data_IF_458403352830
#
_entry.id   IF_458403352830
#
_cell.length_a   1.000
_cell.length_b   1.000
_cell.length_c   1.000
_cell.angle_alpha   90.00
_cell.angle_beta   90.00
_cell.angle_gamma   90.00
#
_symmetry.space_group_name_H-M   'P 1'
#
loop_
_entity.id
_entity.type
_entity.pdbx_description
1 polymer ?
#
# COMPACT_ATOMS: atom_id res chain seq x y z
N UNK A 1 14.61 -18.28 3.64
CA UNK A 1 15.90 -17.76 4.22
C UNK A 1 15.50 -17.15 2.52
N UNK A 2 16.30 -18.05 1.79
CA UNK A 2 17.36 -17.27 0.54
C UNK A 2 15.97 -16.59 -0.31
N UNK A 3 14.42 -17.16 -0.46
CA UNK A 3 13.36 -16.83 -0.81
C UNK A 3 13.09 -15.12 -0.27
N UNK A 4 13.05 -15.20 1.04
CA UNK A 4 12.74 -14.32 1.63
C UNK A 4 13.77 -13.08 1.28
N UNK A 5 14.86 -13.20 1.00
CA UNK A 5 16.21 -12.65 0.39
C UNK A 5 15.63 -12.09 -1.03
N UNK A 6 14.74 -12.52 -1.47
CA UNK A 6 15.21 -12.35 -3.15
C UNK A 6 13.53 -11.25 -2.53
N UNK A 7 12.78 -11.80 -2.03
CA UNK A 7 11.38 -11.31 -2.04
C UNK A 7 11.65 -9.40 -1.79
N UNK A 8 12.46 -9.46 -0.94
CA UNK A 8 12.46 -8.20 -0.52
C UNK A 8 13.67 -7.64 -0.95
N UNK A 9 14.95 -8.07 -1.96
CA UNK A 9 15.44 -7.42 -3.00
C UNK A 9 14.48 -6.66 -4.35
N UNK A 10 13.48 -7.91 -4.43
CA UNK A 10 12.24 -7.44 -5.66
C UNK A 10 11.44 -6.18 -5.37
N UNK A 11 10.93 -6.38 -3.76
CA UNK A 11 9.81 -5.26 -3.63
C UNK A 11 10.78 -3.86 -3.47
N UNK A 12 12.12 -3.56 -3.44
CA UNK A 12 12.88 -2.85 -3.10
C UNK A 12 14.01 -2.50 -4.59
N UNK A 13 13.54 -2.97 -5.67
CA UNK A 13 14.31 -3.17 -6.92
C UNK A 13 14.62 -2.19 -7.31
N UNK A 14 13.84 -1.00 -7.16
CA UNK A 14 14.17 0.96 -7.95
C UNK A 14 14.98 1.52 -6.90
N UNK A 15 15.41 1.16 -5.84
CA UNK A 15 16.17 1.44 -4.96
C UNK A 15 17.86 0.90 -5.05
N UNK A 16 17.62 -0.62 -5.42
CA UNK A 16 18.59 -1.62 -5.33
C UNK A 16 19.28 -1.42 -6.37
N UNK A 17 19.05 -1.04 -7.46
CA UNK A 17 19.28 -1.31 -8.92
C UNK A 17 21.03 -0.29 -8.66
N UNK A 18 21.64 -1.07 -9.45
CA UNK A 18 22.89 -0.23 -9.31
C UNK A 18 23.63 -0.02 -8.42
N UNK A 19 23.70 -0.24 -6.90
CA UNK A 19 23.96 0.04 -5.58
C UNK A 19 24.76 -0.78 -5.27
N UNK A 20 25.79 -0.55 -4.44
CA UNK A 20 26.19 -1.62 -3.51
C UNK A 20 25.33 -1.86 -2.04
N UNK A 21 24.86 -2.99 -1.51
CA UNK A 21 24.15 -2.75 -0.17
C UNK A 21 24.57 -4.00 0.39
N UNK A 22 23.93 -3.83 1.78
CA UNK A 22 23.90 -5.16 2.82
C UNK A 22 22.98 -5.58 3.12
N UNK A 23 22.69 -7.30 2.93
CA UNK A 23 21.81 -7.95 3.70
C UNK A 23 22.01 -8.42 4.87
N UNK A 24 21.34 -8.23 5.71
CA UNK A 24 21.36 -9.11 7.18
C UNK A 24 20.03 -10.27 7.33
N UNK A 25 21.17 -11.22 7.72
CA UNK A 25 20.10 -12.03 8.21
C UNK A 25 20.43 -13.11 9.04
N UNK A 26 19.61 -13.55 9.85
CA UNK A 26 19.95 -14.82 10.85
C UNK A 26 20.31 -16.41 10.83
N UNK A 27 20.06 -16.19 9.01
CA UNK A 27 20.79 -17.45 8.82
C UNK A 27 22.03 -17.45 7.89
N UNK A 28 23.09 -17.89 9.61
CA UNK A 28 24.52 -17.86 9.32
C UNK A 28 24.62 -18.83 7.84
N UNK A 29 24.56 -19.74 7.08
CA UNK A 29 24.96 -20.23 6.21
C UNK A 29 25.13 -19.67 4.68
N UNK A 30 24.32 -18.73 5.00
CA UNK A 30 23.75 -17.77 3.97
C UNK A 30 24.92 -16.84 3.52
N UNK A 31 25.41 -16.24 4.75
CA UNK A 31 26.85 -15.39 4.71
C UNK A 31 27.74 -16.08 3.87
N UNK A 32 27.90 -17.56 3.71
CA UNK A 32 29.36 -18.05 3.03
C UNK A 32 28.24 -18.49 2.05
N UNK A 33 27.08 -17.86 1.11
CA UNK A 33 26.49 -18.48 -0.02
C UNK A 33 27.37 -18.34 -1.44
N UNK A 34 27.78 -19.19 -2.03
CA UNK A 34 28.07 -19.35 -3.21
C UNK A 34 27.36 -18.95 -4.54
N UNK A 35 26.48 -18.48 -4.56
CA UNK A 35 25.41 -17.94 -5.82
C UNK A 35 26.25 -18.73 -6.98
N UNK A 36 27.06 -18.62 -7.33
CA UNK A 36 27.64 -19.11 -8.85
C UNK A 36 28.06 -21.06 -8.80
N UNK A 37 27.52 -21.41 -7.38
CA UNK A 37 28.18 -23.13 -7.54
C UNK A 37 26.95 -23.77 -7.34
N UNK A 38 25.57 -23.15 -7.41
CA UNK A 38 24.57 -23.55 -7.68
C UNK A 38 24.03 -24.35 -8.45
N UNK A 39 23.69 -26.00 -8.86
CA UNK A 39 23.58 -26.30 -9.96
C UNK A 39 21.59 -27.25 -10.00
N UNK A 40 20.94 -26.58 -8.34
CA UNK A 40 19.73 -26.69 -8.28
C UNK A 40 18.73 -26.10 -8.61
N UNK A 41 17.79 -26.40 -9.66
CA UNK A 41 16.85 -25.71 -10.40
C UNK A 41 15.85 -24.76 -10.03
N UNK A 42 15.61 -25.04 -8.50
CA UNK A 42 14.80 -23.82 -7.39
C UNK A 42 15.95 -23.34 -6.95
N UNK A 43 17.06 -23.11 -6.25
CA UNK A 43 17.91 -22.02 -5.91
C UNK A 43 18.83 -21.49 -6.93
N UNK A 44 18.87 -22.48 -8.17
CA UNK A 44 19.22 -21.65 -9.40
C UNK A 44 18.69 -20.64 -10.05
N UNK A 45 17.53 -20.41 -10.50
CA UNK A 45 16.35 -19.25 -10.62
C UNK A 45 16.33 -18.06 -9.43
N UNK A 46 16.63 -18.51 -8.15
CA UNK A 46 16.98 -17.70 -7.52
C UNK A 46 18.02 -16.83 -7.06
N UNK A 47 19.51 -17.73 -7.44
CA UNK A 47 20.86 -17.30 -7.60
C UNK A 47 21.07 -16.28 -8.75
N UNK A 48 20.24 -17.16 -9.76
CA UNK A 48 20.49 -16.08 -11.43
C UNK A 48 19.72 -14.63 -10.94
N UNK A 49 18.74 -14.55 -10.19
CA UNK A 49 18.02 -13.29 -10.02
C UNK A 49 18.73 -12.52 -9.41
N UNK A 50 19.38 -12.95 -8.21
CA UNK A 50 20.29 -12.13 -7.08
C UNK A 50 21.27 -11.70 -7.89
N UNK A 51 22.15 -12.41 -9.00
CA UNK A 51 23.73 -12.14 -9.10
C UNK A 51 23.56 -10.83 -10.21
N UNK A 52 21.93 -10.38 -10.29
CA UNK A 52 21.69 -9.28 -11.00
C UNK A 52 22.26 -7.70 -10.23
N UNK A 53 22.16 -8.27 -8.91
CA UNK A 53 22.42 -7.38 -8.15
C UNK A 53 24.05 -7.17 -7.18
N UNK A 54 23.98 -6.02 -6.52
CA UNK A 54 25.65 -6.14 -6.15
C UNK A 54 25.29 -5.82 -4.80
N UNK A 55 25.70 -6.50 -4.04
CA UNK A 55 25.29 -6.98 -2.15
C UNK A 55 26.27 -8.25 -1.70
N UNK A 56 26.18 -8.24 -0.25
CA UNK A 56 26.92 -8.82 0.70
C UNK A 56 26.05 -9.29 1.42
N UNK A 57 25.87 -10.68 2.14
CA UNK A 57 25.16 -11.09 2.95
C UNK A 57 25.97 -10.91 4.32
N UNK A 58 25.51 -10.56 5.78
CA UNK A 58 26.18 -10.23 6.70
C UNK A 58 25.18 -11.63 7.65
N UNK A 59 26.16 -12.19 9.03
CA UNK A 59 24.98 -12.97 9.20
C UNK A 59 24.48 -11.43 10.55
N UNK A 60 23.28 -11.75 10.82
CA UNK A 60 23.44 -10.87 12.61
C UNK A 60 22.27 -12.19 13.16
N UNK A 61 22.39 -12.19 14.94
CA UNK A 61 22.21 -12.97 15.53
C UNK A 61 20.26 -12.40 15.53
N UNK A 62 19.20 -13.49 15.77
CA UNK A 62 18.15 -13.08 15.78
C UNK A 62 17.72 -11.83 17.06
N UNK A 63 18.55 -12.68 18.16
CA UNK A 63 18.19 -11.54 19.38
C UNK A 63 18.34 -10.08 18.85
N UNK A 64 19.19 -9.49 17.61
CA UNK A 64 19.84 -8.33 16.98
C UNK A 64 18.47 -8.28 16.02
N UNK A 65 18.19 -9.39 15.43
CA UNK A 65 17.10 -8.76 14.06
C UNK A 65 15.68 -8.97 14.43
N UNK A 66 15.52 -8.43 15.89
CA UNK A 66 14.18 -8.54 16.20
C UNK A 66 12.69 -7.44 15.44
N UNK A 67 13.17 -6.46 15.15
CA UNK A 67 12.50 -5.85 14.18
C UNK A 67 12.04 -6.73 12.91
N UNK A 68 13.20 -6.93 12.29
CA UNK A 68 12.85 -8.18 11.10
C UNK A 68 12.01 -9.48 11.54
N UNK A 69 12.08 -10.29 12.45
CA UNK A 69 11.52 -11.20 13.34
C UNK A 69 10.07 -11.02 13.53
N UNK A 70 10.24 -9.74 14.42
CA UNK A 70 8.60 -9.07 14.60
C UNK A 70 7.57 -8.95 12.89
N UNK A 71 8.59 -8.30 12.12
CA UNK A 71 7.19 -8.24 10.57
C UNK A 71 7.17 -9.47 9.92
N UNK A 72 8.06 -10.70 10.36
CA UNK A 72 8.33 -11.65 9.08
C UNK A 72 7.32 -12.67 10.07
N UNK A 73 6.91 -12.29 11.52
CA UNK A 73 6.03 -13.51 12.66
C UNK A 73 4.76 -12.37 12.42
N UNK A 74 4.54 -11.97 12.01
CA UNK A 74 3.11 -11.01 11.86
C UNK A 74 1.90 -11.67 11.32
N UNK A 75 1.46 -12.24 11.99
CA UNK A 75 -0.04 -12.73 11.51
C UNK A 75 -0.64 -12.29 9.93
N UNK A 76 -0.48 -13.04 9.19
CA UNK A 76 -0.78 -13.20 8.03
C UNK A 76 -2.83 -13.37 8.32
N UNK A 77 -2.94 -12.68 8.22
CA UNK A 77 -4.54 -12.15 8.08
C UNK A 77 -4.91 -13.25 7.10
N UNK A 78 -6.29 -14.24 6.94
CA UNK A 78 -6.14 -14.34 6.20
C UNK A 78 -6.09 -14.60 4.56
N UNK A 79 -5.97 -15.48 3.28
CA UNK A 79 -5.46 -14.70 2.19
C UNK A 79 -6.67 -14.32 1.18
N UNK A 80 -7.81 -14.21 2.18
CA UNK A 80 -8.65 -12.77 1.25
C UNK A 80 -8.89 -11.81 1.84
N UNK A 81 -8.48 -11.57 3.20
CA UNK A 81 -7.81 -10.48 3.99
C UNK A 81 -6.76 -9.86 3.34
N UNK A 82 -6.29 -10.32 2.17
CA UNK A 82 -4.64 -9.51 0.85
C UNK A 82 -5.27 -7.86 1.78
N UNK A 83 -4.84 -7.58 2.64
CA UNK A 83 -5.08 -6.21 3.72
C UNK A 83 -4.14 -5.41 3.30
N UNK A 84 -3.02 -5.96 2.73
CA UNK A 84 -1.77 -5.06 2.35
C UNK A 84 -1.98 -4.17 1.23
N UNK A 85 -2.70 -4.41 0.32
CA UNK A 85 -3.32 -3.77 -0.41
C UNK A 85 -3.93 -2.71 -0.48
N UNK A 86 -5.04 -3.42 1.12
CA UNK A 86 -6.30 -2.15 1.70
C UNK A 86 -5.56 -1.13 2.23
N UNK A 87 -4.31 -1.66 2.69
CA UNK A 87 -3.55 -0.62 4.01
C UNK A 87 -2.30 0.28 3.72
N UNK A 88 -1.58 -0.06 2.15
CA UNK A 88 -0.81 0.72 1.36
C UNK A 88 -1.45 1.95 1.21
N UNK A 89 -2.84 2.34 0.80
CA UNK A 89 -3.44 3.87 0.86
C UNK A 89 -3.94 4.49 1.71
N UNK A 90 -4.32 3.87 2.90
CA UNK A 90 -4.98 3.86 3.78
C UNK A 90 -4.82 4.58 5.39
N UNK A 91 -3.76 5.15 5.25
CA UNK A 91 -2.94 6.41 6.09
C UNK A 91 -3.09 7.42 6.31
N UNK A 92 -4.11 8.01 5.09
CA UNK A 92 -3.90 9.41 5.19
C UNK A 92 -4.88 10.46 5.84
N UNK A 93 -6.28 9.49 6.62
CA UNK A 93 -7.50 9.87 6.95
C UNK A 93 -7.03 8.96 8.25
N UNK A 94 -7.52 9.82 9.47
CA UNK A 94 -7.33 9.32 11.05
C UNK A 94 -9.16 9.20 10.77
N UNK A 95 -9.85 7.38 11.51
CA UNK A 95 -11.05 7.44 11.76
C UNK A 95 -11.65 8.85 12.38
N UNK A 96 -10.42 9.19 13.57
CA UNK A 96 -11.26 10.18 14.48
C UNK A 96 -12.05 11.02 13.44
N UNK A 97 -11.18 11.76 12.77
CA UNK A 97 -11.84 12.81 11.72
C UNK A 97 -12.57 12.22 11.02
N UNK A 98 -12.73 11.19 10.16
CA UNK A 98 -14.29 11.34 9.75
C UNK A 98 -15.33 10.99 10.90
N UNK A 99 -15.27 10.60 11.91
CA UNK A 99 -16.19 10.36 12.55
C UNK A 99 -16.70 12.14 12.95
N UNK A 100 -15.66 12.66 13.15
CA UNK A 100 -15.98 14.39 13.23
C UNK A 100 -16.68 14.93 12.25
N UNK A 101 -16.13 14.87 10.97
CA UNK A 101 -17.09 15.25 9.70
C UNK A 101 -18.01 14.71 9.74
N UNK A 102 -18.67 13.31 10.13
CA UNK A 102 -19.63 13.26 9.89
C UNK A 102 -20.72 13.37 10.75
N UNK A 103 -19.88 14.12 11.69
CA UNK A 103 -21.23 14.39 13.21
C UNK A 103 -21.43 15.86 12.95
N UNK A 104 -20.66 16.23 12.23
CA UNK A 104 -21.03 17.99 11.98
C UNK A 104 -21.71 18.16 10.80
N UNK A 105 -21.93 17.13 9.63
CA UNK A 105 -22.65 17.44 8.58
C UNK A 105 -24.06 16.70 8.71
N UNK A 106 -24.95 18.06 8.19
CA UNK A 106 -26.43 17.79 8.64
C UNK A 106 -26.65 16.72 7.57
N UNK A 107 -26.45 16.77 6.41
CA UNK A 107 -26.91 16.11 5.16
C UNK A 107 -26.83 14.58 5.76
N UNK A 108 -25.54 14.19 6.84
CA UNK A 108 -25.67 12.83 7.16
C UNK A 108 -26.57 12.68 8.30
N UNK A 109 -26.82 13.39 9.39
CA UNK A 109 -27.00 13.35 10.06
C UNK A 109 -28.86 13.15 10.15
N UNK A 110 -29.58 14.01 8.88
CA UNK A 110 -30.72 13.58 8.07
C UNK A 110 -31.03 11.94 7.15
N UNK A 111 -29.93 11.64 7.57
CA UNK A 111 -30.26 10.45 6.29
C UNK A 111 -29.88 9.16 7.42
N UNK A 112 -29.12 9.43 8.67
CA UNK A 112 -28.70 8.44 10.01
C UNK A 112 -29.84 7.09 9.61
N UNK A 113 -30.98 7.52 9.43
CA UNK A 113 -32.16 5.91 9.59
C UNK A 113 -31.40 4.84 8.09
N UNK A 114 -31.23 5.66 7.53
CA UNK A 114 -30.87 4.98 6.22
C UNK A 114 -29.56 4.19 6.20
N UNK A 115 -28.24 4.88 6.94
CA UNK A 115 -27.25 4.20 6.74
C UNK A 115 -27.07 3.49 7.88
N UNK A 116 -26.00 2.47 8.09
CA UNK A 116 -25.50 1.55 8.75
C UNK A 116 -24.67 2.23 9.62
N UNK A 117 -24.49 2.19 10.98
CA UNK A 117 -23.82 2.89 11.81
C UNK A 117 -23.12 1.30 12.52
N UNK A 118 -21.25 1.70 12.73
CA UNK A 118 -20.98 0.42 13.45
C UNK A 118 -19.50 1.50 14.12
N UNK A 119 -19.05 1.43 14.97
CA UNK A 119 -18.41 2.10 15.76
C UNK A 119 -17.78 3.44 15.77
N UNK A 120 -19.62 3.90 15.43
CA UNK A 120 -19.61 5.54 15.76
C UNK A 120 -19.58 5.92 13.93
N UNK A 121 -18.94 5.42 13.13
CA UNK A 121 -19.20 5.51 11.28
C UNK A 121 -20.09 4.87 11.00
N UNK A 122 -20.83 5.92 9.83
CA UNK A 122 -21.39 5.56 9.04
C UNK A 122 -20.93 5.30 7.72
N UNK A 123 -21.51 3.93 7.30
CA UNK A 123 -21.58 3.24 5.98
C UNK A 123 -22.55 3.54 5.24
N UNK A 124 -22.08 3.01 3.89
CA UNK A 124 -22.95 2.65 2.85
C UNK A 124 -23.29 1.16 2.49
N UNK A 125 -24.08 0.63 2.71
CA UNK A 125 -24.51 -0.98 2.61
C UNK A 125 -24.47 -1.27 0.61
N UNK A 126 -23.56 -1.84 0.34
CA UNK A 126 -23.42 -2.72 -0.99
C UNK A 126 -24.06 -4.45 -0.94
N UNK A 127 -24.43 -4.80 -2.25
CA UNK A 127 -24.82 -6.17 -1.92
C UNK A 127 -23.51 -7.46 -1.32
N UNK A 128 -22.24 -6.83 -1.89
CA UNK A 128 -21.49 -7.49 -1.19
C UNK A 128 -20.23 -6.90 -0.41
N UNK A 129 -20.61 -5.47 0.16
CA UNK A 129 -19.52 -5.03 0.43
C UNK A 129 -19.81 -3.76 1.55
N UNK A 130 -19.21 -3.07 2.75
CA UNK A 130 -19.73 -2.06 3.17
C UNK A 130 -18.81 -0.89 3.03
N UNK A 131 -18.98 0.32 2.75
CA UNK A 131 -17.84 1.50 2.31
C UNK A 131 -18.35 2.66 3.27
N UNK A 132 -17.32 3.43 3.82
CA UNK A 132 -17.29 4.45 4.79
C UNK A 132 -17.70 5.28 4.36
N UNK A 133 -18.69 6.48 4.37
CA UNK A 133 -19.12 7.57 3.72
C UNK A 133 -18.58 8.44 3.93
N UNK A 134 -17.84 9.20 3.12
CA UNK A 134 -17.42 10.19 3.31
C UNK A 134 -18.35 11.33 2.54
N UNK A 135 -18.30 12.94 2.98
CA UNK A 135 -19.00 14.19 3.35
C UNK A 135 -18.41 14.48 1.46
N UNK A 136 -19.34 15.59 0.98
CA UNK A 136 -18.62 16.21 -0.23
C UNK A 136 -17.63 16.75 -0.29
N UNK A 137 -17.49 17.61 0.77
CA UNK A 137 -16.28 18.53 1.42
C UNK A 137 -15.11 17.93 1.46
N UNK A 138 -15.25 16.94 2.18
CA UNK A 138 -14.29 16.04 3.11
C UNK A 138 -13.75 15.04 1.90
N UNK A 139 -14.14 14.69 1.35
CA UNK A 139 -13.64 13.64 -0.18
C UNK A 139 -12.77 14.30 -1.06
N UNK A 140 -13.21 15.47 -1.55
CA UNK A 140 -12.82 16.28 -1.84
C UNK A 140 -11.31 16.44 -1.77
N UNK A 141 -10.88 17.18 -0.49
CA UNK A 141 -9.84 17.20 0.27
C UNK A 141 -9.03 16.51 0.19
N UNK A 142 -9.81 15.45 0.73
CA UNK A 142 -8.74 13.38 0.89
C UNK A 142 -8.27 13.22 -0.51
N UNK A 143 -8.89 13.27 -1.55
CA UNK A 143 -8.58 13.41 -3.25
C UNK A 143 -7.56 13.97 -3.41
N UNK A 144 -7.75 15.30 -3.30
CA UNK A 144 -6.28 16.34 -3.62
C UNK A 144 -4.77 15.61 -2.78
N UNK A 145 -5.05 15.38 -1.44
CA UNK A 145 -3.97 15.16 -0.25
C UNK A 145 -3.59 13.42 -0.99
N UNK A 146 -4.03 12.49 -1.42
CA UNK A 146 -4.11 11.41 -1.92
C UNK A 146 -3.32 11.99 -3.62
N UNK A 147 -4.09 12.42 -4.16
CA UNK A 147 -3.42 12.46 -5.58
C UNK A 147 -1.37 13.37 -5.66
N UNK A 148 -1.65 14.65 -4.53
CA UNK A 148 -0.47 15.25 -4.55
C UNK A 148 0.54 14.29 -3.31
N UNK A 149 0.17 13.77 -2.71
CA UNK A 149 1.03 12.72 -1.80
C UNK A 149 1.70 11.63 -2.55
N UNK A 150 0.57 10.72 -3.20
CA UNK A 150 0.97 9.64 -3.69
C UNK A 150 1.57 9.54 -5.07
N UNK A 151 2.54 10.71 -5.55
CA UNK A 151 2.98 10.88 -6.82
C UNK A 151 2.58 11.01 -7.83
N UNK A 152 1.03 11.95 -7.66
CA UNK A 152 0.21 11.87 -8.77
C UNK A 152 -0.62 11.33 -9.36
N UNK A 153 -1.21 10.01 -8.89
CA UNK A 153 -1.59 8.86 -9.10
C UNK A 153 -2.68 9.12 -10.38
N UNK A 154 -2.83 8.23 -11.17
CA UNK A 154 -3.62 8.49 -12.08
C UNK A 154 -5.30 8.17 -11.79
N UNK A 155 -6.27 8.64 -12.44
CA UNK A 155 -7.58 8.27 -12.39
C UNK A 155 -8.00 7.23 -11.99
N UNK A 156 -8.06 6.07 -12.99
CA UNK A 156 -7.96 4.69 -13.01
C UNK A 156 -7.75 4.10 -11.96
N UNK A 157 -6.01 4.60 -10.70
CA UNK A 157 -5.85 4.00 -9.87
C UNK A 157 -6.25 4.61 -8.46
N UNK A 158 -6.63 5.60 -8.86
CA UNK A 158 -6.86 6.23 -7.45
C UNK A 158 -8.65 5.94 -7.42
N UNK A 159 -9.70 5.73 -8.66
CA UNK A 159 -10.63 5.00 -8.83
C UNK A 159 -10.20 4.06 -7.93
N UNK A 160 -9.55 3.15 -8.25
CA UNK A 160 -10.02 1.08 -8.21
C UNK A 160 -9.27 1.12 -6.49
N UNK A 161 -8.65 1.79 -6.00
CA UNK A 161 -8.34 2.24 -5.09
C UNK A 161 -9.16 2.60 -3.72
N UNK A 162 -9.39 4.03 -3.78
CA UNK A 162 -10.43 4.92 -3.12
C UNK A 162 -11.72 4.15 -3.25
N UNK A 163 -12.27 4.00 -4.17
CA UNK A 163 -13.77 3.25 -4.27
C UNK A 163 -13.93 1.58 -3.96
N UNK A 164 -13.08 1.12 -3.26
CA UNK A 164 -12.77 0.00 -2.46
C UNK A 164 -13.27 0.07 -1.35
N UNK A 165 -13.19 0.89 -0.72
CA UNK A 165 -12.98 1.40 0.77
C UNK A 165 -14.17 2.57 1.22
N UNK A 166 -13.55 3.39 0.58
CA UNK A 166 -14.79 4.61 0.37
C UNK A 166 -16.00 4.96 -0.50
N UNK A 167 -16.89 5.95 0.06
CA UNK A 167 -18.10 5.95 -0.96
C UNK A 167 -18.14 7.63 -0.55
N UNK A 168 -18.95 8.50 -1.94
CA UNK A 168 -18.48 9.95 -1.68
C UNK A 168 -19.93 10.47 -2.58
N UNK A 169 -20.70 11.62 -2.19
CA UNK A 169 -21.66 11.66 -3.83
C UNK A 169 -20.23 12.53 -4.54
N UNK A 170 -20.59 12.47 -5.70
CA UNK A 170 -19.90 12.25 -7.16
C UNK A 170 -18.28 11.81 -6.83
N UNK A 171 -18.35 10.81 -6.29
CA UNK A 171 -16.73 10.65 -5.78
C UNK A 171 -15.72 10.61 -7.34
N UNK A 172 -16.30 9.62 -8.03
CA UNK A 172 -15.91 9.56 -9.49
C UNK A 172 -15.67 10.64 -10.44
N UNK A 173 -16.39 11.36 -10.77
CA UNK A 173 -16.44 12.63 -10.44
C UNK A 173 -15.16 13.47 -10.46
N UNK A 174 -15.70 14.13 -8.68
CA UNK A 174 -14.38 14.52 -8.67
C UNK A 174 -13.06 13.93 -8.56
N UNK A 175 -12.82 12.62 -8.76
CA UNK A 175 -11.24 12.23 -8.45
C UNK A 175 -11.11 12.54 -10.27
N UNK A 176 -11.80 12.08 -11.21
CA UNK A 176 -11.48 12.48 -12.85
C UNK A 176 -11.14 14.41 -12.49
N UNK A 177 -11.91 15.15 -12.36
CA UNK A 177 -12.00 16.85 -12.01
C UNK A 177 -10.43 17.09 -11.63
N UNK A 178 -9.84 16.45 -10.38
CA UNK A 178 -8.96 16.88 -9.66
C UNK A 178 -7.89 16.29 -10.29
N UNK A 179 -7.67 15.32 -10.84
CA UNK A 179 -6.55 14.47 -11.83
C UNK A 179 -6.42 15.80 -13.21
N UNK A 180 -7.50 15.76 -13.90
CA UNK A 180 -7.30 16.75 -14.88
C UNK A 180 -6.73 17.67 -15.00
N UNK A 181 -6.87 18.88 -13.52
CA UNK A 181 -6.70 19.89 -13.04
C UNK A 181 -5.40 20.51 -12.99
N UNK A 182 -4.91 18.65 -12.45
CA UNK A 182 -3.85 18.72 -11.23
C UNK A 182 -2.26 19.38 -12.95
N UNK A 183 -1.78 20.77 -12.41
CA UNK A 183 -0.84 21.13 -13.18
C UNK A 183 0.63 20.51 -13.27
N UNK A 184 1.18 19.59 -12.23
CA UNK A 184 2.14 18.71 -12.22
C UNK A 184 2.03 17.46 -13.29
N UNK A 185 0.66 17.03 -13.23
CA UNK A 185 0.13 15.91 -14.31
C UNK A 185 0.01 16.55 -15.60
N UNK A 186 -0.70 17.89 -15.59
CA UNK A 186 -0.63 18.04 -17.28
C UNK A 186 1.26 18.15 -17.49
N UNK A 187 1.75 18.83 -16.85
CA UNK A 187 3.17 19.05 -17.39
C UNK A 187 3.99 18.01 -18.04
N UNK A 188 3.57 16.77 -17.01
CA UNK A 188 4.76 15.72 -17.17
C UNK A 188 3.36 14.29 -17.51
N UNK A 189 2.52 14.85 -18.58
CA UNK A 189 1.63 13.64 -19.41
C UNK A 189 2.59 13.78 -20.53
N UNK A 190 3.25 12.49 -21.06
CA UNK A 190 3.78 12.85 -22.80
C UNK A 190 2.36 12.97 -23.51
N UNK A 191 2.54 14.29 -24.63
CA UNK A 191 1.51 14.24 -25.51
C UNK A 191 2.12 13.12 -26.75
N UNK A 192 0.99 12.20 -26.57
CA UNK A 192 1.27 10.99 -27.31
C UNK A 192 0.28 11.85 -28.80
#
# INVERSE_FOLDING_TARGET
ECLAIQEAIKYWQFWLIGKKFIVYTDHKPLENLNLKARTDEELGAIAYYLSQYNFSIKYSPGKENGEADCLSRNPVLNPDDNTEEKLKIVNFINMKEIMEDQKTNEEIQEKREKLFEENGLYYKKTKNNKKILLTESFSINFIKDVHGKFCHMGVRHMQNKISKVYTAKNLTKNINEICKNCETCIKNKSRR
#
